data_IF_803798152739
#
_entry.id   IF_803798152739
#
_cell.length_a   1.000
_cell.length_b   1.000
_cell.length_c   1.000
_cell.angle_alpha   90.00
_cell.angle_beta   90.00
_cell.angle_gamma   90.00
#
_symmetry.space_group_name_H-M   'P 1'
#
loop_
_entity.id
_entity.type
_entity.pdbx_description
1 polymer ?
#
# COMPACT_ATOMS: atom_id res chain seq x y z
N UNK A 1 -52.65 -34.34 23.06
CA UNK A 1 -51.87 -34.09 22.15
C UNK A 1 -50.66 -32.77 22.60
N UNK A 2 -49.42 -33.28 22.87
CA UNK A 2 -48.70 -32.15 23.73
C UNK A 2 -48.26 -31.59 23.17
N UNK A 3 -48.50 -29.86 22.97
CA UNK A 3 -47.68 -28.99 22.02
C UNK A 3 -46.22 -28.66 22.41
N UNK A 4 -44.92 -29.57 21.39
CA UNK A 4 -44.09 -28.90 21.54
C UNK A 4 -44.19 -27.43 21.23
N UNK A 5 -43.90 -26.22 22.66
CA UNK A 5 -43.86 -25.21 22.01
C UNK A 5 -42.00 -25.42 22.35
N UNK A 6 -41.24 -25.41 21.46
CA UNK A 6 -40.06 -25.09 21.27
C UNK A 6 -39.63 -23.93 21.45
N UNK A 7 -39.18 -23.57 22.82
CA UNK A 7 -39.22 -22.17 23.03
C UNK A 7 -38.14 -21.58 22.49
N UNK A 8 -38.82 -20.66 21.13
CA UNK A 8 -37.96 -19.42 20.38
C UNK A 8 -36.91 -19.16 21.30
N UNK A 9 -37.37 -18.48 22.55
CA UNK A 9 -37.02 -17.55 23.63
C UNK A 9 -35.16 -18.28 23.70
N UNK A 10 -35.21 -19.60 23.93
CA UNK A 10 -34.49 -19.93 24.68
C UNK A 10 -33.12 -20.13 23.48
N UNK A 11 -33.68 -20.14 21.66
CA UNK A 11 -32.82 -19.93 21.08
C UNK A 11 -31.84 -18.47 20.73
N UNK A 12 -32.98 -17.65 20.67
CA UNK A 12 -32.82 -16.43 20.95
C UNK A 12 -31.54 -15.97 22.19
N UNK A 13 -31.46 -16.36 23.54
CA UNK A 13 -30.97 -16.57 24.49
C UNK A 13 -29.23 -17.08 23.75
N UNK A 14 -29.36 -17.96 23.17
CA UNK A 14 -28.29 -18.52 22.69
C UNK A 14 -27.44 -17.84 22.16
N UNK A 15 -28.07 -17.30 20.97
CA UNK A 15 -27.48 -16.35 19.88
C UNK A 15 -27.16 -14.80 20.75
N UNK A 16 -27.96 -14.60 21.82
CA UNK A 16 -27.38 -13.80 21.98
C UNK A 16 -26.46 -13.69 23.08
N UNK A 17 -25.94 -14.70 23.34
CA UNK A 17 -25.08 -15.17 24.42
C UNK A 17 -23.85 -15.24 23.62
N UNK A 18 -23.71 -15.79 22.71
CA UNK A 18 -22.93 -15.72 21.29
C UNK A 18 -22.75 -14.62 20.84
N UNK A 19 -23.31 -13.51 20.81
CA UNK A 19 -23.09 -12.03 20.23
C UNK A 19 -22.40 -11.72 21.37
N UNK A 20 -22.16 -12.01 22.73
CA UNK A 20 -21.96 -10.85 23.66
C UNK A 20 -20.72 -11.40 24.16
N UNK A 21 -20.70 -12.72 23.39
CA UNK A 21 -19.26 -13.64 24.12
C UNK A 21 -18.61 -12.54 22.56
N UNK A 22 -18.85 -13.09 21.46
CA UNK A 22 -17.66 -12.30 20.54
C UNK A 22 -17.58 -10.96 20.56
N UNK A 23 -18.49 -10.43 21.07
CA UNK A 23 -18.32 -8.88 21.19
C UNK A 23 -16.81 -8.78 22.25
N UNK A 24 -17.16 -9.58 23.85
CA UNK A 24 -16.29 -9.46 24.79
C UNK A 24 -14.87 -10.17 24.05
N UNK A 25 -15.02 -11.11 23.35
CA UNK A 25 -14.02 -11.82 23.29
C UNK A 25 -13.03 -10.93 22.22
N UNK A 26 -13.85 -10.03 21.49
CA UNK A 26 -12.75 -8.92 20.30
C UNK A 26 -12.36 -7.59 21.38
N UNK A 27 -12.68 -7.59 22.67
CA UNK A 27 -12.36 -6.67 23.69
C UNK A 27 -11.47 -6.82 24.53
N UNK A 28 -10.80 -8.46 24.40
CA UNK A 28 -9.78 -9.45 25.64
C UNK A 28 -8.35 -9.25 24.24
N UNK A 29 -8.46 -8.74 23.11
CA UNK A 29 -7.31 -9.48 22.43
C UNK A 29 -6.54 -7.84 22.69
N UNK A 30 -5.53 -8.42 23.11
CA UNK A 30 -4.31 -7.58 23.35
C UNK A 30 -4.48 -6.05 22.13
N UNK A 31 -4.17 -5.02 22.88
CA UNK A 31 -4.41 -3.80 21.97
C UNK A 31 -2.51 -3.92 21.08
N UNK A 32 -3.08 -4.97 20.03
CA UNK A 32 -1.95 -4.34 18.97
C UNK A 32 -1.78 -3.12 18.77
N UNK A 33 -1.30 -2.24 17.80
CA UNK A 33 -1.09 -1.43 17.69
C UNK A 33 -2.31 -0.48 17.07
N UNK A 34 -3.02 0.70 17.45
CA UNK A 34 -4.50 0.76 16.77
C UNK A 34 -4.05 0.92 15.16
N UNK A 35 -4.97 0.48 14.28
CA UNK A 35 -4.70 0.62 13.17
C UNK A 35 -5.17 1.98 13.27
N UNK A 36 -4.46 3.06 12.07
CA UNK A 36 -4.67 4.27 11.56
C UNK A 36 -6.14 4.30 11.36
N UNK A 37 -6.98 5.51 11.32
CA UNK A 37 -8.13 5.50 10.54
C UNK A 37 -8.05 6.73 9.27
N UNK A 38 -8.03 6.53 8.28
CA UNK A 38 -7.80 7.56 7.39
C UNK A 38 -9.17 8.00 6.52
N UNK A 39 -9.06 9.24 6.15
CA UNK A 39 -10.71 9.37 5.37
C UNK A 39 -9.99 10.22 3.80
N UNK A 40 -8.62 10.74 4.25
CA UNK A 40 -8.03 10.92 2.48
C UNK A 40 -6.06 10.72 2.92
N UNK A 41 -5.68 11.47 1.78
CA UNK A 41 -4.25 11.26 1.69
C UNK A 41 -3.65 11.91 2.22
N UNK A 42 -4.16 13.18 3.02
CA UNK A 42 -3.23 13.99 4.36
C UNK A 42 -3.43 13.05 5.30
N UNK A 43 -4.68 12.20 5.66
CA UNK A 43 -4.89 11.43 7.49
C UNK A 43 -3.54 10.30 6.63
N UNK A 44 -3.34 10.16 5.84
CA UNK A 44 -2.23 8.87 5.33
C UNK A 44 -0.64 9.10 5.74
N UNK A 45 -0.49 10.77 5.51
CA UNK A 45 0.74 11.78 5.59
C UNK A 45 0.97 11.67 6.74
N UNK A 46 -0.45 12.41 7.52
CA UNK A 46 0.11 12.17 8.99
C UNK A 46 0.71 10.64 9.63
N UNK A 47 0.42 9.82 8.94
CA UNK A 47 1.00 8.30 9.88
C UNK A 47 2.40 8.18 9.12
N UNK A 48 2.57 8.47 8.46
CA UNK A 48 4.18 8.59 7.82
C UNK A 48 4.78 9.55 7.99
N UNK A 49 5.82 9.59 8.79
CA UNK A 49 7.10 10.61 9.42
C UNK A 49 8.18 10.67 8.46
N UNK A 50 8.82 9.54 7.60
CA UNK A 50 9.57 9.49 7.02
C UNK A 50 9.97 10.75 5.97
N UNK A 51 10.95 10.76 5.24
CA UNK A 51 10.94 11.77 4.01
C UNK A 51 12.77 11.59 3.54
N UNK A 52 12.49 11.15 2.27
CA UNK A 52 11.63 10.82 1.44
C UNK A 52 10.79 10.08 1.45
N UNK A 53 9.76 9.70 1.52
CA UNK A 53 8.79 8.90 1.31
C UNK A 53 8.09 8.61 0.51
N UNK A 54 7.52 7.23 -0.24
CA UNK A 54 6.14 7.19 -1.36
C UNK A 54 5.40 6.19 -0.29
N UNK A 55 3.67 6.41 -0.55
CA UNK A 55 2.63 5.50 -0.19
C UNK A 55 2.45 4.86 -1.14
N UNK A 56 2.47 3.69 -1.59
CA UNK A 56 1.86 3.02 -3.11
C UNK A 56 0.83 2.12 -2.25
N UNK A 57 -0.21 2.37 -3.29
CA UNK A 57 -1.84 1.34 -2.83
C UNK A 57 -1.31 -0.05 -3.38
N UNK A 58 -1.38 -0.96 -2.25
CA UNK A 58 -0.84 -2.47 -2.79
C UNK A 58 -2.17 -3.04 -3.15
N UNK A 59 -3.52 -3.24 -1.44
CA UNK A 59 -4.30 -3.93 -1.66
C UNK A 59 -5.21 -3.21 -0.68
N UNK A 60 -6.72 -3.62 -1.11
CA UNK A 60 -7.78 -2.82 -0.74
C UNK A 60 -8.75 -3.90 -0.02
N UNK A 61 -9.39 -4.51 0.71
CA UNK A 61 -10.04 -5.43 0.94
C UNK A 61 -10.90 -4.99 2.25
N UNK A 62 -12.44 -5.68 2.31
CA UNK A 62 -13.36 -5.63 3.02
C UNK A 62 -13.62 -6.30 4.63
N UNK A 63 -13.98 -6.59 5.54
CA UNK A 63 -14.12 -7.40 6.86
C UNK A 63 -15.64 -7.33 7.11
N UNK A 64 -15.91 -8.26 7.93
CA UNK A 64 -17.63 -7.92 8.75
C UNK A 64 -18.48 -8.54 7.94
N UNK A 65 -19.28 -9.34 8.31
CA UNK A 65 -20.87 -9.80 7.48
C UNK A 65 -21.68 -8.70 7.79
N UNK A 66 -22.12 -7.98 8.75
CA UNK A 66 -23.39 -7.16 9.20
C UNK A 66 -22.83 -5.94 7.93
N UNK A 67 -21.48 -5.23 9.12
CA UNK A 67 -21.19 -4.16 8.54
C UNK A 67 -19.56 -4.36 8.22
N UNK A 68 -19.59 -3.76 6.88
CA UNK A 68 -18.53 -4.11 6.02
C UNK A 68 -17.46 -3.11 6.85
N UNK A 69 -16.23 -2.83 6.88
CA UNK A 69 -15.20 -2.02 7.52
C UNK A 69 -14.18 -2.20 6.18
N UNK A 70 -14.01 -1.25 5.42
CA UNK A 70 -13.13 -1.31 4.71
C UNK A 70 -11.75 -0.76 5.15
N UNK A 71 -10.47 -1.39 4.49
CA UNK A 71 -9.22 -1.54 4.80
C UNK A 71 -8.42 -1.29 3.68
N UNK A 72 -7.35 -0.74 3.88
CA UNK A 72 -6.48 -0.57 2.45
C UNK A 72 -4.86 -0.57 2.41
N UNK A 73 -4.01 -1.30 1.85
CA UNK A 73 -2.36 -1.86 2.78
C UNK A 73 -1.84 -0.76 1.55
N UNK A 74 -1.03 -0.17 1.93
CA UNK A 74 0.18 1.14 1.38
C UNK A 74 1.67 0.18 2.14
N UNK A 75 2.30 0.36 0.77
CA UNK A 75 3.97 -0.19 0.58
C UNK A 75 4.38 1.08 1.04
N UNK A 76 4.77 1.49 1.73
CA UNK A 76 5.46 2.84 2.42
C UNK A 76 6.93 2.50 1.93
N UNK A 77 8.03 3.21 1.23
CA UNK A 77 9.05 3.42 0.64
C UNK A 77 10.09 4.25 1.25
N UNK A 78 10.66 4.08 1.70
CA UNK A 78 11.44 4.78 1.96
C UNK A 78 13.04 5.16 1.93
N UNK A 79 13.67 5.90 1.55
CA UNK A 79 15.30 5.85 1.43
C UNK A 79 16.15 5.81 2.66
N UNK A 80 15.91 5.85 3.72
CA UNK A 80 16.30 6.15 4.40
C UNK A 80 16.34 4.93 5.78
N UNK A 81 14.84 4.11 5.28
CA UNK A 81 14.77 2.85 6.05
C UNK A 81 14.36 1.80 5.80
N UNK A 82 14.18 0.74 5.96
CA UNK A 82 13.71 -0.46 4.85
C UNK A 82 11.88 0.13 5.11
N UNK A 83 11.48 -0.35 3.68
CA UNK A 83 10.14 -0.46 3.37
C UNK A 83 9.15 -1.48 3.88
N UNK A 84 8.07 -0.74 4.40
CA UNK A 84 7.15 -1.60 5.39
C UNK A 84 5.56 -1.60 4.94
N UNK A 85 4.98 -2.23 5.25
CA UNK A 85 3.63 -2.30 4.90
C UNK A 85 2.64 -2.04 6.16
N UNK A 86 2.12 -0.75 5.58
CA UNK A 86 1.51 0.15 6.55
C UNK A 86 -0.09 -0.30 6.16
N UNK A 87 -1.24 -1.12 7.13
CA UNK A 87 -2.75 -1.31 7.05
C UNK A 87 -3.35 -0.51 7.85
N UNK A 88 -4.04 0.62 7.03
CA UNK A 88 -5.43 1.46 7.33
C UNK A 88 -6.80 0.88 7.15
N UNK A 89 -7.42 1.29 8.23
CA UNK A 89 -8.79 1.31 7.77
C UNK A 89 -9.32 2.90 7.56
N UNK A 90 -9.77 2.87 7.03
CA UNK A 90 -10.80 3.66 5.89
C UNK A 90 -12.36 3.39 5.95
N UNK A 91 -12.73 4.87 4.97
CA UNK A 91 -14.17 5.14 4.95
C UNK A 91 -14.16 4.56 3.84
N UNK A 92 -15.95 4.20 3.13
CA UNK A 92 -16.32 3.78 2.34
C UNK A 92 -15.90 4.71 1.05
N UNK A 93 -16.31 6.12 0.84
CA UNK A 93 -15.92 6.94 0.19
C UNK A 93 -14.83 6.64 -0.33
N UNK A 94 -13.68 7.11 0.41
CA UNK A 94 -12.35 6.74 0.25
C UNK A 94 -11.96 5.61 -0.76
N UNK A 95 -12.21 4.25 -0.13
CA UNK A 95 -11.72 2.86 -0.41
C UNK A 95 -12.45 2.82 -2.03
N UNK A 96 -13.79 3.55 -2.24
CA UNK A 96 -14.39 3.26 -3.60
C UNK A 96 -13.69 4.13 -4.26
N UNK A 97 -13.02 5.34 -4.24
CA UNK A 97 -12.62 6.15 -5.24
C UNK A 97 -11.16 6.28 -5.42
N UNK A 98 -10.32 5.47 -4.43
CA UNK A 98 -9.25 4.49 -4.81
C UNK A 98 -8.80 3.25 -5.38
N UNK A 99 -10.13 3.23 -6.08
CA UNK A 99 -9.92 1.62 -6.94
C UNK A 99 -9.29 1.76 -7.71
N UNK A 100 -9.14 2.28 -8.71
CA UNK A 100 -8.16 2.37 -9.71
C UNK A 100 -7.10 2.82 -9.70
N UNK A 101 -6.34 3.01 -8.86
CA UNK A 101 -4.67 3.60 -7.82
C UNK A 101 -4.19 2.23 -7.38
N UNK A 102 -4.50 1.09 -7.73
CA UNK A 102 -3.67 0.22 -7.21
C UNK A 102 -2.25 0.09 -7.87
N UNK A 103 -1.11 -0.26 -7.03
CA UNK A 103 0.32 -0.20 -7.42
C UNK A 103 0.64 1.05 -8.07
N UNK A 104 -0.51 2.33 -7.83
CA UNK A 104 0.28 3.54 -7.57
C UNK A 104 0.40 4.20 -5.86
N UNK A 105 1.30 5.25 -6.45
CA UNK A 105 1.66 5.63 -5.51
C UNK A 105 0.79 6.86 -5.11
N UNK A 106 -0.38 6.65 -3.65
CA UNK A 106 -1.47 8.29 -3.20
C UNK A 106 -0.68 9.13 -2.82
N UNK A 107 0.45 8.69 -1.63
CA UNK A 107 1.12 10.22 -1.00
C UNK A 107 2.54 10.12 -1.40
N UNK A 108 3.48 11.06 -1.66
CA UNK A 108 4.44 11.23 -1.80
C UNK A 108 5.33 12.34 -0.90
N UNK A 109 6.40 12.92 -0.19
CA UNK A 109 7.37 13.76 0.42
C UNK A 109 8.53 13.10 0.00
N UNK A 110 8.77 14.01 -0.81
CA UNK A 110 10.36 14.52 -1.47
C UNK A 110 11.09 14.78 -0.40
N UNK A 111 11.24 16.08 0.47
CA UNK A 111 11.72 16.40 1.88
C UNK A 111 10.84 16.75 2.31
N UNK A 112 11.02 17.63 3.34
CA UNK A 112 10.93 18.54 4.21
C UNK A 112 10.30 20.03 3.86
N UNK A 113 10.45 20.51 2.71
CA UNK A 113 10.82 21.80 2.61
C UNK A 113 10.00 21.78 1.09
N UNK A 114 9.45 20.73 0.58
CA UNK A 114 8.61 20.83 -0.76
C UNK A 114 7.43 20.25 -0.32
N UNK A 115 6.29 21.21 -1.37
CA UNK A 115 5.22 20.42 -0.99
C UNK A 115 4.84 19.39 -1.23
N UNK A 116 3.51 18.00 -0.65
CA UNK A 116 3.61 17.03 -0.21
C UNK A 116 2.67 16.68 -2.01
N UNK A 117 3.06 15.73 -2.11
CA UNK A 117 2.08 15.13 -3.56
C UNK A 117 1.34 14.19 -3.50
N UNK A 118 0.04 14.76 -2.98
CA UNK A 118 -1.26 13.75 -2.30
C UNK A 118 -2.43 12.95 -4.26
N UNK A 119 -1.76 13.70 -5.39
CA UNK A 119 -2.42 13.37 -6.45
C UNK A 119 -1.90 11.58 -6.77
N UNK A 120 -2.79 11.08 -7.05
CA UNK A 120 -1.95 9.47 -7.61
C UNK A 120 -1.15 9.96 -8.60
N UNK A 121 -0.28 9.47 -8.42
CA UNK A 121 1.18 9.07 -9.49
C UNK A 121 1.91 7.80 -9.88
N UNK A 122 2.17 7.39 -10.54
CA UNK A 122 3.41 6.53 -10.87
C UNK A 122 4.32 6.18 -9.43
N UNK A 123 4.38 5.45 -9.06
CA UNK A 123 5.48 5.40 -7.92
C UNK A 123 6.98 5.31 -8.63
N UNK A 124 7.17 6.45 -7.43
CA UNK A 124 8.41 7.18 -7.62
C UNK A 124 8.66 8.44 -9.21
N UNK A 125 7.80 8.45 -9.41
CA UNK A 125 7.68 9.27 -10.23
C UNK A 125 8.30 10.72 -9.86
N UNK A 126 7.81 11.35 -8.84
CA UNK A 126 7.99 12.34 -7.96
C UNK A 126 9.75 12.78 -7.39
N UNK A 127 10.66 11.28 -8.09
CA UNK A 127 11.82 11.12 -7.21
C UNK A 127 12.49 11.33 -8.53
N UNK A 128 12.15 11.62 -9.98
CA UNK A 128 12.54 11.63 -10.93
C UNK A 128 13.06 13.41 -11.11
N UNK A 129 14.46 13.47 -11.32
CA UNK A 129 15.15 15.09 -11.98
C UNK A 129 15.47 15.13 -10.29
N UNK A 130 15.62 14.38 -9.57
CA UNK A 130 16.34 15.07 -8.09
C UNK A 130 17.74 14.66 -7.83
N UNK A 131 18.70 15.47 -8.32
CA UNK A 131 20.00 15.14 -8.11
C UNK A 131 20.47 14.41 -7.29
N UNK A 132 20.10 14.07 -5.84
CA UNK A 132 20.53 13.78 -4.79
C UNK A 132 20.17 11.93 -5.45
N UNK A 133 18.98 11.91 -5.59
CA UNK A 133 18.07 10.29 -5.72
C UNK A 133 19.19 9.92 -7.28
N UNK A 134 19.46 10.47 -8.03
CA UNK A 134 19.83 9.76 -9.92
C UNK A 134 20.31 11.33 -10.71
N UNK A 135 20.51 10.91 -11.65
CA UNK A 135 21.18 11.67 -13.01
C UNK A 135 20.37 11.13 -14.27
N UNK A 136 20.61 12.13 -15.07
CA UNK A 136 19.78 11.87 -16.79
C UNK A 136 20.59 11.10 -17.12
N UNK A 137 20.88 10.10 -18.28
CA UNK A 137 21.83 9.66 -19.22
C UNK A 137 21.45 9.80 -20.27
N UNK A 138 22.13 9.80 -21.56
CA UNK A 138 22.15 9.36 -22.84
C UNK A 138 21.94 8.45 -23.18
N UNK A 139 20.49 7.45 -23.68
CA UNK A 139 21.19 6.13 -24.01
C UNK A 139 20.24 6.01 -25.44
N UNK A 140 20.90 5.77 -26.62
CA UNK A 140 20.50 5.74 -27.98
C UNK A 140 19.61 7.21 -28.44
N UNK A 141 20.32 8.73 -28.29
CA UNK A 141 19.81 9.47 -28.07
C UNK A 141 18.07 9.85 -27.49
N UNK A 142 17.57 9.33 -26.33
CA UNK A 142 17.29 9.43 -25.65
C UNK A 142 17.33 9.39 -24.29
N UNK A 143 16.93 10.67 -23.11
CA UNK A 143 16.94 10.79 -21.90
C UNK A 143 16.86 9.99 -21.25
N UNK A 144 17.35 9.09 -20.38
CA UNK A 144 17.05 8.03 -19.20
C UNK A 144 17.16 8.43 -17.89
N UNK A 145 16.10 8.24 -17.38
CA UNK A 145 17.07 8.31 -15.60
C UNK A 145 17.77 6.99 -15.27
N UNK A 146 18.75 7.36 -14.56
CA UNK A 146 19.13 6.45 -13.39
C UNK A 146 19.09 7.25 -12.04
N UNK A 147 18.75 5.99 -11.20
CA UNK A 147 19.21 6.09 -9.80
C UNK A 147 20.48 6.25 -9.22
N UNK A 148 21.28 7.19 -8.23
CA UNK A 148 22.43 6.88 -7.95
C UNK A 148 22.14 5.24 -6.36
N UNK A 149 23.65 4.56 -6.42
CA UNK A 149 23.83 3.93 -5.39
C UNK A 149 23.66 4.32 -3.82
N UNK A 150 22.77 3.66 -3.44
CA UNK A 150 22.43 2.54 -3.08
C UNK A 150 21.24 2.46 -3.78
N UNK A 151 20.44 3.25 -4.32
CA UNK A 151 18.74 3.30 -4.58
C UNK A 151 18.31 2.59 -6.05
N UNK A 152 20.00 2.35 -6.85
CA UNK A 152 19.74 1.78 -7.72
C UNK A 152 19.36 0.55 -8.18
N UNK A 153 19.79 -0.34 -7.24
CA UNK A 153 19.40 -1.54 -7.39
C UNK A 153 17.83 -1.92 -6.50
N UNK A 154 17.71 -1.49 -5.27
CA UNK A 154 16.84 -1.21 -4.40
C UNK A 154 14.93 -0.65 -5.24
N UNK A 155 15.41 0.79 -5.34
CA UNK A 155 13.80 1.27 -5.65
C UNK A 155 13.32 0.96 -7.08
N UNK A 156 13.72 0.32 -7.83
CA UNK A 156 13.22 -0.96 -9.37
C UNK A 156 12.64 -1.63 -8.75
N UNK A 157 13.01 -2.45 -8.08
CA UNK A 157 12.14 -3.74 -7.98
C UNK A 157 11.29 -3.12 -6.91
N UNK A 158 11.40 -2.42 -5.72
CA UNK A 158 10.60 -1.84 -4.88
C UNK A 158 9.16 -1.15 -6.00
N UNK A 159 9.56 -0.11 -6.74
CA UNK A 159 8.57 0.58 -7.10
C UNK A 159 8.14 0.33 -8.09
N UNK A 160 8.28 -1.58 -8.97
CA UNK A 160 8.14 -2.29 -9.81
C UNK A 160 8.30 -2.06 -11.30
N UNK A 161 9.79 -1.27 -11.35
CA UNK A 161 10.49 -1.18 -12.39
C UNK A 161 11.60 -1.92 -13.11
N UNK A 162 11.45 -3.01 -13.05
CA UNK A 162 12.01 -3.74 -12.76
C UNK A 162 12.35 -3.79 -14.82
N UNK A 163 11.52 -3.78 -15.26
CA UNK A 163 12.00 -3.70 -16.79
C UNK A 163 11.09 -2.35 -17.35
N UNK A 164 11.17 -1.46 -16.84
CA UNK A 164 10.92 0.14 -16.81
C UNK A 164 11.65 0.92 -16.51
N UNK A 165 12.75 1.67 -17.39
CA UNK A 165 12.98 3.04 -17.47
C UNK A 165 12.73 4.51 -17.47
N UNK A 166 12.43 4.84 -16.80
CA UNK A 166 11.24 6.43 -17.32
C UNK A 166 12.53 7.16 -18.36
N UNK A 167 12.40 7.74 -18.95
CA UNK A 167 12.89 9.06 -20.01
C UNK A 167 12.21 10.09 -19.63
N UNK A 168 12.62 11.24 -20.40
CA UNK A 168 12.32 12.20 -20.14
C UNK A 168 11.01 12.83 -20.55
N UNK A 169 10.45 12.09 -21.07
CA UNK A 169 8.72 12.49 -22.11
C UNK A 169 8.01 11.60 -20.98
N UNK A 170 8.66 10.55 -20.20
CA UNK A 170 7.87 10.27 -19.18
C UNK A 170 7.55 11.62 -17.68
N UNK A 171 8.64 11.66 -17.86
CA UNK A 171 8.74 12.84 -16.51
C UNK A 171 7.67 13.91 -16.83
N UNK A 172 8.20 14.80 -17.84
CA UNK A 172 7.61 15.95 -18.28
C UNK A 172 5.74 15.26 -18.31
N UNK A 173 5.64 14.05 -18.83
CA UNK A 173 4.19 14.73 -18.77
C UNK A 173 3.61 13.89 -17.63
N UNK A 174 4.54 13.28 -16.76
CA UNK A 174 3.97 13.56 -15.14
C UNK A 174 3.69 14.68 -14.35
N UNK A 175 4.72 15.51 -14.37
CA UNK A 175 5.08 17.38 -14.28
C UNK A 175 3.45 17.81 -15.24
N UNK A 176 2.94 17.63 -15.94
CA UNK A 176 2.58 18.62 -16.76
C UNK A 176 0.43 18.01 -15.93
N UNK A 177 0.69 16.63 -16.08
CA UNK A 177 -0.48 16.09 -15.35
C UNK A 177 -0.82 16.58 -13.99
N UNK A 178 0.85 16.48 -12.95
CA UNK A 178 0.26 17.26 -11.53
C UNK A 178 -0.22 18.32 -11.53
N UNK A 179 0.56 19.58 -12.51
CA UNK A 179 0.23 21.03 -12.84
C UNK A 179 -1.10 21.02 -12.86
N UNK A 180 -1.86 20.07 -13.86
CA UNK A 180 -3.05 19.99 -14.05
C UNK A 180 -3.74 19.22 -13.14
N UNK A 181 -3.47 19.18 -11.86
CA UNK A 181 -4.31 18.25 -10.79
C UNK A 181 -5.09 16.81 -11.42
N UNK A 182 -4.00 16.39 -12.79
CA UNK A 182 -4.94 15.22 -13.53
C UNK A 182 -3.81 14.14 -13.29
N UNK A 183 -4.73 12.70 -12.54
CA UNK A 183 -3.76 11.79 -12.71
C UNK A 183 -3.27 10.84 -13.99
N UNK A 184 -1.87 10.72 -13.87
CA UNK A 184 -1.06 9.90 -14.54
C UNK A 184 -0.41 8.75 -14.73
N UNK A 185 -1.29 7.80 -15.89
CA UNK A 185 -1.36 6.34 -15.41
C UNK A 185 0.33 5.95 -16.29
N UNK A 186 1.14 6.73 -16.96
CA UNK A 186 2.43 6.29 -17.89
C UNK A 186 1.80 6.86 -19.13
N UNK A 187 3.14 6.86 -19.87
CA UNK A 187 2.82 6.77 -21.26
C UNK A 187 1.77 5.66 -22.07
N UNK A 188 1.59 4.81 -21.94
CA UNK A 188 0.83 3.55 -22.20
C UNK A 188 -0.30 3.06 -21.53
N UNK A 189 -0.59 4.32 -20.42
CA UNK A 189 -1.06 3.18 -18.95
C UNK A 189 -0.41 2.22 -18.43
N UNK A 190 0.69 1.91 -17.73
CA UNK A 190 1.50 0.74 -17.46
C UNK A 190 0.98 0.94 -16.27
N UNK A 191 0.45 2.43 -15.50
CA UNK A 191 0.16 1.97 -14.03
C UNK A 191 -1.04 2.14 -13.17
N UNK A 192 -1.67 2.01 -12.40
CA UNK A 192 -2.85 1.70 -11.66
C UNK A 192 -3.20 0.72 -11.68
N UNK A 193 -4.91 -0.19 -11.36
CA UNK A 193 -5.62 -1.17 -10.99
C UNK A 193 -4.71 -1.79 -12.74
N UNK A 194 -5.51 -1.41 -13.55
CA UNK A 194 -5.23 -1.75 -15.18
C UNK A 194 -3.97 -2.11 -15.99
N UNK A 195 -3.06 -0.92 -14.92
CA UNK A 195 -1.36 -1.06 -15.67
C UNK A 195 -0.85 -2.30 -15.57
N UNK A 196 -0.26 -2.52 -16.63
CA UNK A 196 0.94 -3.57 -16.63
C UNK A 196 1.96 -3.58 -15.64
N UNK A 197 2.17 -2.41 -15.01
CA UNK A 197 3.41 -2.40 -14.00
C UNK A 197 2.77 -2.44 -12.41
N UNK A 198 1.34 -1.89 -12.67
CA UNK A 198 0.64 -1.72 -11.52
C UNK A 198 0.35 -3.21 -10.88
N UNK A 199 -0.47 -4.22 -12.03
CA UNK A 199 -0.54 -5.57 -11.89
C UNK A 199 1.02 -6.25 -11.35
N UNK A 200 1.98 -6.25 -12.00
CA UNK A 200 3.10 -6.78 -11.55
C UNK A 200 3.42 -6.67 -10.04
N UNK A 201 3.49 -5.26 -9.85
CA UNK A 201 3.81 -4.86 -8.47
C UNK A 201 2.67 -5.46 -6.97
N UNK A 202 1.37 -5.97 -8.05
CA UNK A 202 0.41 -6.66 -6.86
C UNK A 202 0.53 -8.19 -6.91
N UNK A 203 1.15 -8.44 -7.86
CA UNK A 203 1.58 -10.21 -8.03
C UNK A 203 2.77 -10.36 -6.99
N UNK A 204 4.02 -9.64 -7.33
CA UNK A 204 5.39 -9.69 -6.48
C UNK A 204 5.18 -9.54 -4.96
N UNK A 205 4.08 -8.28 -4.83
CA UNK A 205 3.76 -8.54 -3.34
C UNK A 205 3.22 -9.53 -2.45
N UNK A 206 4.24 -9.79 -1.69
CA UNK A 206 3.95 -10.97 -0.53
C UNK A 206 2.40 -11.23 0.00
N UNK A 207 1.65 -10.24 -0.58
CA UNK A 207 0.76 -10.41 0.09
C UNK A 207 -0.99 -10.73 -0.47
N UNK A 208 -0.83 -11.18 -1.92
CA UNK A 208 -1.58 -12.18 -2.18
C UNK A 208 -1.53 -13.39 -1.00
N UNK A 209 -2.47 -13.47 -0.41
CA UNK A 209 -2.90 -15.14 0.30
C UNK A 209 -2.88 -16.19 -0.76
N UNK A 210 -1.98 -17.23 -0.95
CA UNK A 210 -1.95 -18.16 -2.04
C UNK A 210 -3.14 -17.90 -2.73
N UNK A 211 -3.66 -17.82 -3.74
CA UNK A 211 -5.05 -18.90 -4.94
C UNK A 211 -5.27 -20.10 -4.20
N UNK A 212 -5.64 -20.29 -2.81
CA UNK A 212 -5.90 -21.15 -1.99
C UNK A 212 -7.44 -21.09 -2.45
N UNK A 213 -8.03 -22.50 -3.41
CA UNK A 213 -9.43 -22.16 -3.33
C UNK A 213 -9.96 -21.91 -2.36
N UNK A 214 -10.89 -20.68 -2.64
CA UNK A 214 -12.11 -20.31 -1.64
C UNK A 214 -12.77 -21.15 -1.46
N UNK A 215 -12.57 -21.74 0.23
CA UNK A 215 -13.55 -22.75 0.54
C UNK A 215 -14.52 -22.39 1.27
N UNK A 216 -15.61 -22.47 1.77
CA UNK A 216 -16.46 -22.08 2.72
C UNK A 216 -15.88 -21.16 4.23
N UNK A 217 -15.29 -22.80 4.65
CA UNK A 217 -14.39 -21.80 5.63
C UNK A 217 -13.58 -20.69 5.44
N UNK A 218 -12.50 -20.75 4.69
CA UNK A 218 -12.03 -19.15 4.27
C UNK A 218 -12.58 -18.34 3.87
N UNK A 219 -13.54 -18.50 3.34
CA UNK A 219 -15.10 -17.19 3.14
C UNK A 219 -15.82 -16.68 5.18
N UNK A 220 -15.74 -17.66 5.14
CA UNK A 220 -16.19 -17.31 6.93
C UNK A 220 -14.91 -16.71 7.88
N UNK A 221 -13.85 -17.20 7.63
CA UNK A 221 -12.78 -16.40 8.39
C UNK A 221 -12.64 -15.35 7.75
N UNK A 222 -12.62 -14.67 6.97
CA UNK A 222 -12.36 -13.74 5.97
C UNK A 222 -13.09 -12.38 6.88
N UNK A 223 -14.77 -12.97 7.05
CA UNK A 223 -15.45 -12.36 7.72
C UNK A 223 -14.91 -11.45 9.28
N UNK A 224 -14.22 -12.40 10.18
CA UNK A 224 -13.52 -12.55 11.21
C UNK A 224 -12.39 -12.15 11.27
N UNK A 225 -11.74 -11.86 10.00
CA UNK A 225 -10.23 -11.17 10.02
C UNK A 225 -10.28 -9.91 10.50
N UNK A 226 -9.14 -9.74 11.23
CA UNK A 226 -8.95 -8.49 11.66
C UNK A 226 -7.09 -7.89 11.24
N UNK A 227 -6.51 -7.19 10.45
CA UNK A 227 -5.30 -7.47 10.14
C UNK A 227 -4.65 -6.47 11.29
N UNK A 228 -3.37 -6.70 11.55
CA UNK A 228 -2.35 -5.63 12.23
C UNK A 228 -2.30 -4.65 11.47
N UNK A 229 -1.54 -3.90 12.50
CA UNK A 229 -1.59 -2.69 12.06
C UNK A 229 -0.38 -2.30 10.70
N UNK A 230 0.59 -2.97 11.72
CA UNK A 230 1.85 -3.39 10.81
C UNK A 230 2.57 -4.73 10.81
N UNK A 231 2.38 -5.07 9.23
CA UNK A 231 2.75 -6.41 8.82
C UNK A 231 4.72 -6.48 9.12
N UNK A 232 5.09 -7.36 8.66
CA UNK A 232 6.52 -7.31 9.37
C UNK A 232 7.33 -6.75 8.50
N UNK A 233 8.22 -6.14 8.60
CA UNK A 233 9.72 -5.73 7.42
C UNK A 233 9.87 -6.37 6.15
N UNK A 234 9.18 -6.17 5.09
CA UNK A 234 9.53 -7.28 3.98
C UNK A 234 10.94 -6.96 4.17
N UNK A 235 11.49 -8.32 3.96
CA UNK A 235 12.80 -8.52 4.32
C UNK A 235 13.61 -7.97 3.27
N UNK A 236 14.20 -7.32 3.08
CA UNK A 236 15.32 -7.02 2.23
C UNK A 236 16.48 -8.16 1.62
N UNK A 237 16.48 -8.22 0.73
CA UNK A 237 16.94 -9.76 0.16
C UNK A 237 18.54 -9.71 1.04
N UNK A 238 18.80 -11.05 1.44
CA UNK A 238 19.54 -11.21 2.32
C UNK A 238 20.96 -11.29 1.89
N UNK A 239 21.40 -10.57 1.60
CA UNK A 239 22.73 -9.89 0.83
C UNK A 239 23.44 -8.70 1.42
N UNK A 240 24.16 -9.52 2.41
CA UNK A 240 25.09 -9.05 3.09
C UNK A 240 25.50 -7.24 3.00
N UNK A 241 24.99 -5.83 2.95
CA UNK A 241 25.21 -5.08 2.97
C UNK A 241 26.07 -4.28 4.03
N UNK A 242 27.40 -5.17 4.52
CA UNK A 242 28.35 -4.90 5.24
C UNK A 242 28.95 -3.55 5.33
N UNK A 243 27.79 -2.31 5.18
CA UNK A 243 28.58 -0.99 5.31
C UNK A 243 30.02 -1.16 6.26
N UNK A 244 31.37 -1.72 5.75
CA UNK A 244 32.28 -0.86 6.30
C UNK A 244 32.55 0.02 6.48
N UNK A 245 32.89 0.85 7.28
CA UNK A 245 33.26 2.14 7.06
C UNK A 245 34.54 2.69 6.92
N UNK A 246 35.02 2.39 4.93
CA UNK A 246 35.96 2.57 4.79
C UNK A 246 36.18 4.21 5.03
N UNK A 247 37.15 4.69 5.84
CA UNK A 247 38.42 5.68 5.64
C UNK A 247 38.47 6.85 4.93
N UNK A 248 37.65 8.03 5.10
CA UNK A 248 37.98 9.43 4.58
C UNK A 248 39.61 9.59 5.34
N UNK A 249 40.37 9.56 3.69
CA UNK A 249 41.64 10.02 3.77
C UNK A 249 41.69 12.06 4.71
#
# INVERSE_FOLDING_TARGET
>A
MPRCGFSMTKISIYILLILIYLGMARSFYPQEESIGVISDARDLAGLIHESPATAVLIDQFTTGFIIPTYFQKYMVVSLYRPSYILTVRTNRHWWESQKDYLGMSIFTRINNFTPEVFLPTPPGAAFLDDPTMGEWYDENHEDRWRFHRPYRELLPELLGWDNFVPNRTFYNLAQLHQEQQKVFYGLNNEFGTKGTIGQRLLIHSILRPDNKEMTWANYIKSWFYWPSANEPELAAPKDELSLEPDLIP
#
